data_IF_309767614542
#
_entry.id   IF_309767614542
#
_cell.length_a   1.000
_cell.length_b   1.000
_cell.length_c   1.000
_cell.angle_alpha   90.00
_cell.angle_beta   90.00
_cell.angle_gamma   90.00
#
_symmetry.space_group_name_H-M   'P 1'
#
loop_
_entity.id
_entity.type
_entity.pdbx_description
1 polymer ?
#
# COMPACT_ATOMS: atom_id res chain seq x y z
N UNK A 1 -10.00 -3.99 9.67
CA UNK A 1 -8.67 -3.55 8.90
C UNK A 1 -8.41 -2.30 9.70
N UNK A 2 -7.10 -3.03 10.25
CA UNK A 2 -6.61 -2.11 11.03
C UNK A 2 -4.50 -2.51 10.91
N UNK A 3 -4.40 -1.70 9.70
CA UNK A 3 -3.07 -1.78 9.28
C UNK A 3 -2.97 -0.47 9.49
N UNK A 4 -3.40 0.60 9.85
CA UNK A 4 -3.45 2.03 9.84
C UNK A 4 -2.38 2.83 11.23
N UNK A 5 -2.57 3.57 11.48
CA UNK A 5 -1.43 4.27 12.45
C UNK A 5 -2.51 3.97 14.24
N UNK A 6 -1.59 3.39 14.81
CA UNK A 6 -2.09 2.89 15.94
C UNK A 6 -3.45 4.12 16.74
N UNK A 7 -4.16 3.13 16.79
CA UNK A 7 -5.20 4.36 18.01
C UNK A 7 -4.79 5.51 18.49
N UNK A 8 -4.26 5.19 19.70
CA UNK A 8 -3.75 5.58 20.63
C UNK A 8 -2.67 6.95 20.06
N UNK A 9 -2.16 7.11 18.86
CA UNK A 9 -1.36 8.01 18.02
C UNK A 9 -2.16 8.68 17.27
N UNK A 10 -3.17 8.05 16.64
CA UNK A 10 -3.55 8.65 15.55
C UNK A 10 -4.71 9.76 16.51
N UNK A 11 -5.35 9.17 17.38
CA UNK A 11 -6.13 9.84 18.92
C UNK A 11 -5.37 11.28 19.35
N UNK A 12 -4.18 11.42 19.25
CA UNK A 12 -3.66 12.14 19.59
C UNK A 12 -2.91 13.28 18.10
N UNK A 13 -3.10 12.67 17.44
CA UNK A 13 -2.79 13.66 16.18
C UNK A 13 -4.19 14.12 15.72
N UNK A 14 -4.83 13.90 15.97
CA UNK A 14 -6.67 14.25 16.00
C UNK A 14 -6.53 15.42 16.84
N UNK A 15 -6.57 15.12 17.72
CA UNK A 15 -6.40 15.94 19.09
C UNK A 15 -5.92 17.26 18.99
N UNK A 16 -4.93 17.49 18.60
CA UNK A 16 -3.47 18.75 18.00
C UNK A 16 -3.77 19.08 16.95
N UNK A 17 -4.99 18.76 16.06
CA UNK A 17 -5.16 19.13 14.76
C UNK A 17 -6.65 19.94 14.94
N UNK A 18 -7.57 19.24 15.89
CA UNK A 18 -8.05 19.85 16.43
C UNK A 18 -8.57 21.29 17.30
N UNK A 19 -7.14 21.01 18.04
CA UNK A 19 -6.91 22.43 18.64
C UNK A 19 -6.44 23.52 17.82
N UNK A 20 -5.79 22.99 16.80
CA UNK A 20 -5.30 24.61 15.87
C UNK A 20 -6.18 24.61 15.02
N UNK A 21 -6.28 26.17 15.21
CA UNK A 21 -7.14 27.07 14.40
C UNK A 21 -6.30 27.28 12.99
N UNK A 22 -5.51 27.61 12.70
CA UNK A 22 -4.75 27.93 11.37
C UNK A 22 -4.88 26.34 10.23
N UNK A 23 -5.69 26.46 9.45
CA UNK A 23 -5.39 24.83 8.71
C UNK A 23 -4.08 24.84 8.09
N UNK A 24 -3.26 25.85 7.84
CA UNK A 24 -2.14 26.00 7.49
C UNK A 24 -1.37 25.16 8.18
N UNK A 25 -0.92 25.50 9.38
CA UNK A 25 -0.67 24.74 10.35
C UNK A 25 -1.03 23.52 10.61
N UNK A 26 -2.52 23.02 10.78
CA UNK A 26 -2.87 21.57 10.33
C UNK A 26 -2.16 20.81 9.17
N UNK A 27 -1.86 21.13 7.99
CA UNK A 27 -1.43 20.70 7.15
C UNK A 27 0.45 20.51 7.66
N UNK A 28 0.62 21.12 7.74
CA UNK A 28 2.06 21.00 7.94
C UNK A 28 2.56 20.14 9.26
N UNK A 29 1.71 20.16 10.52
CA UNK A 29 1.55 18.90 11.16
C UNK A 29 0.89 17.34 11.03
N UNK A 30 0.77 17.51 9.82
CA UNK A 30 0.21 16.07 8.92
C UNK A 30 1.17 16.12 8.27
N UNK A 31 2.13 16.85 7.29
CA UNK A 31 3.50 16.60 6.40
C UNK A 31 4.38 16.26 7.71
N UNK A 32 4.49 16.84 8.72
CA UNK A 32 5.86 16.40 9.67
C UNK A 32 5.36 15.22 10.10
N UNK A 33 4.30 15.15 10.43
CA UNK A 33 4.10 13.84 11.19
C UNK A 33 4.13 12.46 10.17
N UNK A 34 3.91 12.95 8.27
CA UNK A 34 3.79 11.97 7.51
C UNK A 34 5.68 11.56 7.00
N UNK A 35 6.06 12.66 7.54
CA UNK A 35 7.52 12.75 7.26
C UNK A 35 8.66 11.94 8.03
N UNK A 36 8.18 12.24 9.55
CA UNK A 36 8.82 11.22 11.10
C UNK A 36 8.26 10.03 10.64
N UNK A 37 7.50 9.75 10.23
CA UNK A 37 6.82 8.35 10.65
C UNK A 37 6.66 7.20 9.57
N UNK A 38 6.35 7.99 8.49
CA UNK A 38 6.32 7.11 7.21
C UNK A 38 4.72 6.07 7.50
N UNK A 39 3.62 6.68 8.08
CA UNK A 39 2.51 5.95 8.84
C UNK A 39 2.03 5.59 7.75
N UNK A 40 1.07 4.48 7.81
CA UNK A 40 0.28 3.71 7.09
C UNK A 40 -1.17 4.37 7.58
N UNK A 41 -2.01 4.99 6.56
CA UNK A 41 -3.14 5.42 7.32
C UNK A 41 -4.72 4.62 6.96
N UNK A 42 -5.14 4.13 7.50
CA UNK A 42 -6.39 3.11 6.67
C UNK A 42 -7.38 4.22 6.57
N UNK A 43 -7.97 3.46 5.46
CA UNK A 43 -9.35 4.35 4.60
C UNK A 43 -10.24 4.66 5.60
N UNK A 44 -10.18 3.98 6.89
CA UNK A 44 -11.31 5.87 7.95
C UNK A 44 -10.89 6.03 8.90
N UNK A 45 -9.36 5.97 8.95
CA UNK A 45 -7.87 6.99 9.35
C UNK A 45 -8.20 8.50 8.42
N UNK A 46 -8.22 7.83 7.39
CA UNK A 46 -8.15 9.26 6.57
C UNK A 46 -9.33 9.93 5.95
N UNK A 47 -10.82 9.10 6.47
CA UNK A 47 -11.57 9.97 6.36
C UNK A 47 -11.95 10.64 7.31
N UNK A 48 -11.72 10.30 8.32
CA UNK A 48 -11.63 10.97 10.07
C UNK A 48 -10.61 12.09 9.93
N UNK A 49 -9.22 12.21 9.26
CA UNK A 49 -8.29 12.98 9.27
C UNK A 49 -8.77 13.93 8.25
N UNK A 50 -10.03 14.00 7.31
CA UNK A 50 -10.19 15.13 5.92
C UNK A 50 -11.01 15.81 7.30
N UNK A 51 -11.80 15.28 8.22
CA UNK A 51 -13.00 16.23 9.00
C UNK A 51 -12.12 17.17 9.38
N UNK A 52 -10.73 17.30 10.01
CA UNK A 52 -9.88 18.25 10.23
C UNK A 52 -9.95 19.44 9.23
N UNK A 53 -10.14 18.82 7.38
CA UNK A 53 -9.52 19.67 6.48
C UNK A 53 -11.16 20.24 6.00
N UNK A 54 -12.11 20.78 6.35
CA UNK A 54 -13.07 21.19 5.56
C UNK A 54 -13.04 22.30 4.63
N UNK A 55 -11.93 22.81 3.80
CA UNK A 55 -11.72 23.66 2.89
C UNK A 55 -10.83 22.63 2.00
N UNK A 56 -11.60 22.67 0.81
CA UNK A 56 -11.33 21.72 0.05
C UNK A 56 -10.28 21.78 -0.81
N UNK A 57 -9.16 23.15 -0.67
CA UNK A 57 -7.75 23.78 -1.31
C UNK A 57 -6.86 22.99 -0.47
N UNK A 58 -6.80 23.15 0.51
CA UNK A 58 -6.12 22.37 1.83
C UNK A 58 -6.18 21.25 2.11
N UNK A 59 -7.15 20.46 1.66
CA UNK A 59 -7.79 18.94 2.14
C UNK A 59 -7.11 18.17 0.86
N UNK A 60 -6.95 18.64 -0.40
CA UNK A 60 -6.25 18.27 -1.96
C UNK A 60 -4.88 18.71 -1.34
N UNK A 61 -4.56 19.50 -0.63
CA UNK A 61 -2.50 19.52 -0.61
C UNK A 61 -2.15 18.12 0.31
N UNK A 62 -2.72 18.12 1.54
CA UNK A 62 -3.05 17.55 2.36
C UNK A 62 -2.97 16.09 1.82
N UNK A 63 -4.45 15.48 1.20
CA UNK A 63 -4.82 13.71 0.62
C UNK A 63 -3.19 13.84 -0.37
N UNK A 64 -2.68 14.96 -1.46
CA UNK A 64 -1.98 14.63 -2.07
C UNK A 64 -0.36 14.75 -1.28
N UNK A 65 -0.03 15.04 -0.44
CA UNK A 65 1.20 14.61 0.56
C UNK A 65 0.89 13.32 1.36
N UNK A 66 -0.45 12.98 1.81
CA UNK A 66 -0.32 11.62 2.03
C UNK A 66 -0.85 10.62 0.99
N UNK A 67 -0.82 10.57 -0.06
CA UNK A 67 -1.09 9.92 -0.95
C UNK A 67 -0.64 8.08 -1.01
N UNK A 68 0.52 8.63 -0.97
CA UNK A 68 1.20 6.62 -0.96
C UNK A 68 1.22 6.35 0.57
N UNK A 69 0.80 7.05 1.97
CA UNK A 69 0.50 6.08 2.86
C UNK A 69 -1.39 5.99 3.49
N UNK A 70 -1.91 6.38 2.27
CA UNK A 70 -2.85 5.65 2.31
C UNK A 70 -3.06 4.33 2.07
N UNK A 71 -3.71 3.35 2.57
CA UNK A 71 -3.58 2.19 2.55
C UNK A 71 -4.76 0.92 1.96
N UNK A 72 -5.99 1.56 2.16
CA UNK A 72 -6.99 0.32 1.84
C UNK A 72 -8.31 1.53 1.89
N UNK A 73 -8.32 2.84 1.42
CA UNK A 73 -9.35 3.28 1.22
C UNK A 73 -10.56 2.73 0.07
N UNK A 74 -11.49 2.90 0.46
CA UNK A 74 -13.03 2.49 0.03
C UNK A 74 -13.63 3.32 -0.41
N UNK A 75 -14.82 2.84 -1.15
CA UNK A 75 -15.67 3.69 -1.93
C UNK A 75 -16.27 4.78 -0.85
N UNK A 76 -16.91 3.78 0.38
CA UNK A 76 -17.60 4.01 1.67
C UNK A 76 -16.66 4.96 2.10
N UNK A 77 -15.50 5.04 2.12
CA UNK A 77 -14.62 5.90 3.27
C UNK A 77 -14.24 6.90 1.96
N UNK A 78 -14.04 7.21 0.64
CA UNK A 78 -13.99 8.40 0.41
C UNK A 78 -15.41 8.53 0.13
N UNK A 79 -16.39 8.12 0.09
CA UNK A 79 -17.64 8.98 0.42
C UNK A 79 -17.66 9.78 1.60
N UNK A 80 -17.57 9.31 2.80
CA UNK A 80 -16.88 9.94 3.73
C UNK A 80 -16.22 10.95 3.74
N UNK A 81 -15.18 11.03 3.12
CA UNK A 81 -14.00 12.29 2.69
C UNK A 81 -15.05 13.54 1.89
N UNK A 82 -15.75 12.97 1.06
CA UNK A 82 -16.85 13.90 0.75
C UNK A 82 -17.51 14.94 0.50
N UNK A 83 -18.31 14.43 1.53
CA UNK A 83 -19.59 14.29 2.68
C UNK A 83 -18.77 15.69 3.84
N UNK A 84 -17.70 15.56 3.79
CA UNK A 84 -16.87 16.84 4.14
C UNK A 84 -17.14 18.34 3.96
N UNK A 85 -17.38 18.11 2.62
CA UNK A 85 -17.58 19.20 1.80
C UNK A 85 -18.80 19.73 1.77
N UNK A 86 -19.23 20.91 2.16
CA UNK A 86 -20.47 21.54 1.77
C UNK A 86 -20.94 21.83 0.25
N UNK A 87 -20.34 21.42 -0.54
CA UNK A 87 -20.18 21.81 -2.34
C UNK A 87 -20.21 20.73 -3.06
N UNK A 88 -21.07 19.97 -3.81
CA UNK A 88 -20.49 19.16 -5.14
C UNK A 88 -19.31 19.02 -5.65
N UNK A 89 -19.07 20.69 -6.21
CA UNK A 89 -18.10 21.40 -6.76
C UNK A 89 -16.36 20.94 -6.25
N UNK A 90 -16.87 21.32 -4.85
CA UNK A 90 -15.39 20.93 -3.87
C UNK A 90 -15.25 19.30 -4.04
N UNK A 91 -16.42 18.56 -3.67
CA UNK A 91 -16.44 16.91 -3.51
C UNK A 91 -15.58 16.87 -5.13
N UNK A 92 -15.82 16.86 -6.38
CA UNK A 92 -15.76 16.58 -7.72
C UNK A 92 -14.27 17.39 -7.50
N UNK A 93 -13.90 17.96 -6.90
CA UNK A 93 -11.97 18.73 -6.99
C UNK A 93 -11.11 17.84 -6.35
N UNK A 94 -11.85 17.74 -5.08
CA UNK A 94 -11.63 16.24 -3.92
C UNK A 94 -11.09 15.40 -4.68
N UNK A 95 -12.54 14.51 -5.63
CA UNK A 95 -12.57 13.62 -6.14
C UNK A 95 -11.64 13.09 -6.99
N UNK A 96 -11.10 14.23 -7.59
CA UNK A 96 -10.09 14.45 -8.14
C UNK A 96 -8.47 13.31 -7.54
N UNK A 97 -8.27 13.96 -6.55
CA UNK A 97 -7.34 13.33 -6.10
C UNK A 97 -7.30 12.37 -5.31
N UNK A 98 -8.74 12.18 -4.81
CA UNK A 98 -9.48 10.54 -3.95
C UNK A 98 -9.08 9.46 -4.57
N UNK A 99 -9.15 9.43 -6.14
CA UNK A 99 -9.65 8.86 -7.28
C UNK A 99 -8.74 7.34 -7.29
N UNK A 100 -7.59 7.69 -7.23
CA UNK A 100 -6.01 6.82 -7.49
C UNK A 100 -5.78 6.40 -5.87
N UNK A 101 -6.35 7.02 -5.14
CA UNK A 101 -6.32 6.01 -4.39
C UNK A 101 -7.04 4.53 -3.82
N UNK A 102 -8.41 4.59 -4.43
CA UNK A 102 -9.83 3.92 -3.96
C UNK A 102 -9.38 2.53 -4.60
N UNK A 103 -9.18 2.11 -3.37
CA UNK A 103 -9.30 0.34 -4.12
C UNK A 103 -10.20 -1.01 -4.59
N UNK A 104 -11.61 -0.06 -4.47
CA UNK A 104 -12.52 -1.00 -5.18
C UNK A 104 -13.61 -0.32 -5.98
N UNK A 105 -13.16 0.83 -6.38
CA UNK A 105 -13.41 1.54 -7.55
C UNK A 105 -14.36 0.74 -8.41
N UNK A 106 -13.74 0.27 -9.18
CA UNK A 106 -14.41 -0.66 -10.17
C UNK A 106 -14.90 -1.65 -9.75
N UNK A 107 -15.51 -2.32 -8.57
CA UNK A 107 -16.88 -2.67 -8.13
C UNK A 107 -17.80 -1.84 -7.80
N UNK A 108 -17.63 -0.88 -6.74
CA UNK A 108 -18.40 0.30 -6.18
C UNK A 108 -18.52 1.59 -6.17
N UNK A 109 -18.05 1.39 -7.75
CA UNK A 109 -17.68 3.49 -7.55
C UNK A 109 -19.65 4.33 -8.15
N UNK A 110 -20.81 2.79 -8.16
CA UNK A 110 -22.45 3.42 -7.95
C UNK A 110 -22.59 3.96 -6.74
N UNK A 111 -21.60 3.87 -4.99
CA UNK A 111 -21.76 4.38 -4.38
C UNK A 111 -21.16 5.81 -3.97
N UNK A 112 -19.92 5.98 -5.11
CA UNK A 112 -19.40 7.52 -4.96
C UNK A 112 -20.39 8.67 -5.63
N UNK A 113 -20.94 7.86 -7.03
CA UNK A 113 -21.99 8.29 -7.65
C UNK A 113 -23.51 8.61 -7.02
N UNK A 114 -23.70 8.26 -6.49
CA UNK A 114 -24.88 8.33 -5.50
C UNK A 114 -24.82 9.68 -4.41
N UNK A 115 -23.37 10.13 -4.46
CA UNK A 115 -23.41 11.38 -3.22
C UNK A 115 -23.41 12.52 -4.13
N UNK A 116 -23.72 12.41 -5.59
CA UNK A 116 -23.77 13.03 -6.47
C UNK A 116 -25.31 13.70 -7.23
N UNK A 117 -25.99 14.63 -6.91
CA UNK A 117 -27.23 14.73 -6.65
C UNK A 117 -27.48 15.65 -8.28
N UNK A 118 -26.42 16.59 -8.63
CA UNK A 118 -26.73 17.30 -9.98
C UNK A 118 -26.16 16.14 -10.81
N UNK A 119 -26.82 15.96 -12.37
CA UNK A 119 -26.75 15.24 -13.14
C UNK A 119 -25.34 15.46 -13.93
N UNK A 120 -24.58 16.73 -13.85
CA UNK A 120 -23.56 16.73 -14.45
C UNK A 120 -22.48 17.20 -13.72
N UNK A 121 -22.66 17.22 -12.91
CA UNK A 121 -21.61 16.47 -11.36
C UNK A 121 -21.46 15.11 -11.35
N UNK A 122 -22.64 14.54 -11.23
CA UNK A 122 -22.43 12.71 -11.12
C UNK A 122 -22.01 12.64 -12.62
N UNK A 123 -21.72 13.06 -13.81
CA UNK A 123 -21.41 12.54 -15.07
C UNK A 123 -20.15 12.96 -14.93
N UNK A 124 -19.72 14.14 -14.58
CA UNK A 124 -18.05 14.69 -14.20
C UNK A 124 -17.34 13.85 -13.23
N UNK A 125 -17.89 13.32 -12.09
CA UNK A 125 -17.58 12.02 -11.29
C UNK A 125 -17.26 10.65 -11.89
N UNK A 126 -18.57 9.70 -12.89
CA UNK A 126 -17.64 9.63 -13.34
C UNK A 126 -16.65 9.40 -14.37
N UNK A 127 -16.33 10.29 -14.90
CA UNK A 127 -15.29 10.31 -16.02
C UNK A 127 -13.75 10.39 -15.36
N UNK A 128 -14.54 11.38 -13.64
CA UNK A 128 -12.63 11.22 -13.16
C UNK A 128 -12.30 9.74 -12.35
N UNK A 129 -13.75 8.55 -12.28
CA UNK A 129 -13.68 7.68 -11.50
C UNK A 129 -13.23 6.65 -13.07
N UNK A 130 -13.32 6.94 -14.06
CA UNK A 130 -13.31 5.91 -15.14
C UNK A 130 -11.41 6.40 -15.59
N UNK A 131 -11.04 7.26 -15.61
CA UNK A 131 -9.55 8.06 -15.90
C UNK A 131 -8.62 7.25 -14.88
N UNK A 132 -8.61 6.80 -14.21
CA UNK A 132 -7.60 6.56 -13.04
C UNK A 132 -7.89 5.21 -13.06
N UNK A 133 -6.52 4.09 -12.89
CA UNK A 133 -6.99 2.62 -12.72
C UNK A 133 -7.03 2.52 -11.14
N UNK A 134 -7.79 1.37 -10.47
CA UNK A 134 -7.80 0.92 -9.10
C UNK A 134 -6.41 0.69 -8.72
N UNK A 135 -6.66 1.12 -7.60
CA UNK A 135 -5.32 1.09 -6.55
C UNK A 135 -4.82 -0.40 -6.07
N UNK A 136 -3.68 -1.18 -6.43
CA UNK A 136 -3.60 -2.37 -5.87
C UNK A 136 -3.32 -2.68 -4.56
N UNK A 137 -4.25 -3.80 -4.41
CA UNK A 137 -5.34 -3.80 -2.70
C UNK A 137 -4.04 -4.72 -2.05
N UNK A 138 -2.76 -5.30 -2.33
CA UNK A 138 -2.30 -5.76 -2.04
C UNK A 138 -0.89 -5.22 -1.59
N UNK A 139 -0.27 -4.21 -2.79
CA UNK A 139 1.21 -3.57 -2.81
C UNK A 139 0.57 -2.13 -2.93
N UNK A 140 -0.41 -1.59 -2.94
CA UNK A 140 -1.13 -0.13 -2.67
C UNK A 140 -0.31 0.61 -4.15
N UNK A 141 0.11 1.96 -3.54
CA UNK A 141 1.29 2.77 -4.64
C UNK A 141 2.65 3.00 -4.79
N UNK A 142 2.86 1.73 -5.94
CA UNK A 142 4.05 1.29 -5.89
C UNK A 142 5.06 2.40 -7.25
N UNK A 143 4.25 3.44 -7.60
CA UNK A 143 4.58 4.34 -8.86
C UNK A 143 5.57 5.44 -8.49
N UNK A 144 5.89 5.74 -6.95
CA UNK A 144 6.72 6.42 -6.41
C UNK A 144 8.36 6.19 -6.28
N UNK A 145 8.50 4.74 -6.79
CA UNK A 145 9.66 4.17 -6.97
C UNK A 145 10.57 3.89 -7.97
N UNK A 146 11.57 4.34 -8.14
CA UNK A 146 11.90 4.38 -9.58
C UNK A 146 12.91 3.22 -9.98
N UNK A 147 13.43 2.65 -8.87
CA UNK A 147 13.96 1.11 -9.02
C UNK A 147 13.13 0.54 -7.46
N UNK A 148 12.58 -0.66 -7.82
CA UNK A 148 11.30 -1.51 -7.19
C UNK A 148 12.07 -2.67 -7.05
N UNK A 149 12.18 -3.41 -6.11
CA UNK A 149 12.02 -4.91 -5.64
C UNK A 149 11.45 -5.65 -5.24
N UNK A 150 10.11 -6.60 -5.73
CA UNK A 150 9.31 -7.45 -4.81
C UNK A 150 9.81 -8.26 -4.42
N UNK A 151 10.27 -8.56 -2.82
CA UNK A 151 10.51 -9.53 -2.34
C UNK A 151 9.22 -10.66 -1.79
N UNK A 152 9.12 -11.46 -2.40
CA UNK A 152 8.03 -12.49 -1.81
C UNK A 152 8.09 -13.73 -1.16
N UNK A 153 7.53 -13.79 -0.41
CA UNK A 153 7.61 -14.89 0.79
C UNK A 153 6.49 -16.08 0.04
N UNK A 154 7.43 -17.33 -0.13
CA UNK A 154 7.10 -18.78 -0.96
C UNK A 154 6.39 -20.09 0.03
N UNK A 155 6.76 -19.29 1.08
CA UNK A 155 6.75 -20.55 2.30
C UNK A 155 5.54 -21.11 2.51
N UNK A 156 5.21 -22.38 3.16
CA UNK A 156 3.99 -23.03 2.83
C UNK A 156 2.65 -22.63 3.37
N UNK A 157 3.00 -21.59 4.52
CA UNK A 157 1.60 -20.68 4.90
C UNK A 157 1.13 -20.28 4.05
N UNK A 158 2.05 -20.00 2.64
CA UNK A 158 1.29 -18.90 1.76
C UNK A 158 -0.27 -19.90 0.98
N UNK A 159 0.19 -20.97 1.39
CA UNK A 159 -1.04 -21.98 0.68
C UNK A 159 -1.90 -22.18 1.21
N UNK A 160 -2.24 -21.11 2.48
CA UNK A 160 -3.39 -20.75 3.15
C UNK A 160 -4.39 -20.66 2.36
N UNK A 161 -5.63 -20.97 2.59
CA UNK A 161 -7.09 -20.31 1.79
C UNK A 161 -7.54 -19.41 2.92
N UNK A 162 -7.96 -18.34 2.20
CA UNK A 162 -9.05 -17.50 2.96
C UNK A 162 -9.99 -16.99 2.30
N UNK A 163 -11.27 -16.50 2.37
CA UNK A 163 -12.58 -16.12 1.31
C UNK A 163 -12.34 -14.58 1.91
N UNK A 164 -12.74 -13.73 0.19
CA UNK A 164 -12.92 -12.62 0.17
C UNK A 164 -14.23 -12.20 -0.77
N UNK A 165 -14.61 -11.20 -0.53
CA UNK A 165 -15.77 -10.78 -1.39
C UNK A 165 -16.88 -10.85 -0.38
N UNK A 166 -17.33 -10.43 0.97
CA UNK A 166 -18.32 -10.89 1.64
C UNK A 166 -18.63 -12.35 1.91
N UNK A 167 -17.38 -13.36 1.76
CA UNK A 167 -17.08 -14.34 1.91
C UNK A 167 -18.27 -15.16 0.41
N UNK A 168 -18.04 -14.81 -0.50
CA UNK A 168 -18.98 -15.47 -1.74
C UNK A 168 -17.74 -16.25 -2.12
N UNK A 169 -16.41 -15.48 -2.50
CA UNK A 169 -15.11 -16.47 -2.92
C UNK A 169 -13.85 -16.85 -2.07
N UNK A 170 -13.28 -17.99 -2.56
CA UNK A 170 -12.52 -18.19 -2.04
C UNK A 170 -10.61 -18.20 -2.46
N UNK A 171 -9.91 -17.90 -2.05
CA UNK A 171 -8.69 -18.17 -2.90
C UNK A 171 -7.62 -18.58 -1.59
N UNK A 172 -6.48 -18.48 -2.42
CA UNK A 172 -5.09 -18.72 -1.51
C UNK A 172 -4.20 -17.74 -1.41
N UNK A 173 -3.59 -17.41 -0.63
CA UNK A 173 -2.62 -16.48 -0.02
C UNK A 173 -1.60 -15.95 -1.40
N UNK A 174 -1.40 -16.92 -1.84
CA UNK A 174 -0.22 -17.24 -3.29
C UNK A 174 -1.09 -16.88 -4.42
N UNK A 175 -2.11 -17.46 -4.24
CA UNK A 175 -3.16 -16.91 -5.55
C UNK A 175 -3.07 -15.45 -6.06
N UNK A 176 -3.60 -15.11 -4.52
CA UNK A 176 -3.89 -13.25 -4.82
C UNK A 176 -2.43 -12.82 -4.55
N UNK A 177 -1.44 -13.10 -4.83
CA UNK A 177 0.22 -12.80 -4.27
C UNK A 177 0.14 -12.46 -6.02
N UNK A 178 0.16 -13.67 -6.85
CA UNK A 178 0.59 -13.79 -8.37
C UNK A 178 -0.53 -12.93 -9.37
N UNK A 179 -1.83 -12.66 -8.91
CA UNK A 179 -2.46 -11.81 -9.21
C UNK A 179 -2.40 -10.29 -9.17
N UNK A 180 -2.37 -10.03 -7.57
CA UNK A 180 -1.81 -8.29 -7.69
C UNK A 180 -0.71 -8.00 -8.63
N UNK A 181 0.59 -8.95 -7.85
CA UNK A 181 2.14 -8.92 -8.81
C UNK A 181 1.72 -8.76 -10.10
N UNK A 182 1.45 -9.60 -11.28
CA UNK A 182 0.94 -9.79 -12.18
C UNK A 182 0.49 -8.11 -12.33
N UNK A 183 -0.49 -7.85 -12.48
CA UNK A 183 -1.75 -6.55 -12.10
C UNK A 183 -0.55 -5.49 -12.18
N UNK A 184 0.45 -5.85 -11.32
CA UNK A 184 1.73 -4.85 -11.37
C UNK A 184 2.53 -4.53 -12.53
N UNK A 185 3.05 -5.65 -12.69
CA UNK A 185 4.38 -5.76 -13.72
C UNK A 185 3.55 -5.44 -14.92
N UNK A 186 2.22 -5.46 -15.20
CA UNK A 186 1.04 -5.52 -16.45
C UNK A 186 1.20 -3.72 -16.53
N UNK A 187 0.28 -3.35 -15.57
CA UNK A 187 -0.17 -2.24 -15.56
C UNK A 187 -0.17 -1.05 -14.87
N UNK A 188 0.64 -1.18 -13.86
CA UNK A 188 0.59 -0.10 -12.31
C UNK A 188 2.49 0.33 -13.41
N UNK A 189 3.36 -0.54 -13.19
CA UNK A 189 4.63 -0.01 -13.45
C UNK A 189 4.82 0.57 -14.78
N UNK A 190 5.49 2.00 -14.61
CA UNK A 190 5.90 2.51 -16.01
C UNK A 190 7.25 2.46 -16.82
N UNK A 191 7.76 3.04 -17.97
CA UNK A 191 8.61 2.84 -18.50
C UNK A 191 9.71 3.57 -18.29
N UNK A 192 9.29 4.61 -17.36
CA UNK A 192 10.30 5.34 -16.12
C UNK A 192 10.85 4.19 -15.10
N UNK A 193 10.62 3.32 -14.72
CA UNK A 193 10.52 2.81 -13.55
C UNK A 193 11.35 1.19 -14.02
N UNK A 194 12.31 0.75 -12.82
CA UNK A 194 13.12 -0.21 -13.24
C UNK A 194 12.56 -1.35 -12.23
N UNK A 195 12.31 -2.65 -12.53
CA UNK A 195 12.15 -3.82 -11.30
C UNK A 195 12.53 -5.15 -11.33
N UNK A 196 12.51 -5.36 -10.44
CA UNK A 196 13.04 -7.43 -10.18
C UNK A 196 11.93 -7.87 -8.90
N UNK A 197 11.86 -9.22 -9.29
CA UNK A 197 11.12 -9.86 -8.26
C UNK A 197 12.16 -11.09 -7.71
N UNK A 198 11.51 -11.00 -6.49
CA UNK A 198 12.58 -11.98 -5.62
C UNK A 198 11.44 -13.33 -4.65
N UNK A 199 11.49 -14.69 -5.14
CA UNK A 199 11.16 -15.02 -4.18
C UNK A 199 11.51 -15.60 -3.01
N UNK A 200 11.47 -16.13 -1.56
CA UNK A 200 11.89 -16.65 -0.77
C UNK A 200 10.80 -17.53 0.07
N UNK A 201 11.94 -18.67 0.39
CA UNK A 201 11.27 -19.70 0.78
C UNK A 201 12.40 -20.21 2.10
N UNK A 202 12.99 -21.36 2.05
CA UNK A 202 14.45 -22.15 2.42
C UNK A 202 15.34 -21.25 2.22
N UNK A 203 15.44 -20.65 0.58
CA UNK A 203 16.29 -19.96 0.27
C UNK A 203 15.60 -18.96 -0.90
N UNK A 204 16.39 -17.50 -1.19
CA UNK A 204 16.16 -17.04 -1.60
C UNK A 204 16.67 -17.20 -3.70
N UNK A 205 15.76 -16.33 -4.42
CA UNK A 205 15.98 -16.45 -6.10
C UNK A 205 15.57 -15.38 -6.45
N UNK A 206 16.31 -14.65 -7.49
CA UNK A 206 15.67 -13.81 -7.90
C UNK A 206 15.46 -13.93 -9.28
N UNK A 207 14.53 -13.39 -10.29
CA UNK A 207 14.04 -13.77 -11.28
C UNK A 207 14.90 -13.11 -12.43
N UNK A 208 15.86 -11.99 -12.11
CA UNK A 208 16.80 -11.10 -12.72
C UNK A 208 17.90 -10.47 -11.87
N UNK A 209 19.11 -10.60 -11.86
CA UNK A 209 20.58 -10.21 -10.99
C UNK A 209 20.45 -9.24 -10.46
N UNK A 210 19.38 -8.06 -11.10
CA UNK A 210 19.47 -6.74 -10.66
C UNK A 210 17.67 -6.09 -10.81
N UNK A 211 17.40 -4.61 -10.90
CA UNK A 211 16.79 -4.08 -11.73
C UNK A 211 16.73 -3.80 -12.85
N UNK A 212 15.77 -4.26 -13.39
CA UNK A 212 15.61 -3.92 -14.91
C UNK A 212 14.30 -2.99 -15.80
N UNK A 213 14.78 -2.60 -16.76
CA UNK A 213 13.88 -1.89 -17.44
C UNK A 213 12.40 -2.50 -17.64
N UNK A 214 11.03 -1.74 -17.41
CA UNK A 214 10.18 -1.86 -17.95
C UNK A 214 9.63 -2.05 -19.19
N UNK A 215 9.75 -3.21 -20.03
CA UNK A 215 9.55 -3.57 -21.26
C UNK A 215 8.75 -4.91 -21.20
N UNK A 216 8.11 -4.69 -23.08
CA UNK A 216 7.53 -6.08 -23.44
C UNK A 216 8.32 -7.34 -22.51
N UNK A 217 9.64 -7.49 -23.34
CA UNK A 217 10.10 -8.92 -22.79
C UNK A 217 10.33 -9.08 -21.28
N UNK A 218 10.70 -7.81 -20.42
CA UNK A 218 10.97 -8.25 -19.07
C UNK A 218 9.35 -8.53 -18.51
N UNK A 219 8.67 -7.16 -18.80
CA UNK A 219 7.06 -8.08 -18.30
C UNK A 219 6.38 -9.43 -18.65
N UNK A 220 7.06 -10.19 -19.56
CA UNK A 220 6.65 -11.41 -19.71
C UNK A 220 7.12 -12.73 -19.41
N UNK A 221 8.61 -12.17 -19.29
CA UNK A 221 9.26 -12.95 -18.66
C UNK A 221 8.63 -12.95 -16.90
N UNK A 222 8.61 -11.62 -16.65
CA UNK A 222 8.79 -11.81 -15.10
C UNK A 222 6.95 -12.38 -14.53
N UNK A 223 6.42 -12.09 -15.56
CA UNK A 223 5.10 -12.54 -15.27
C UNK A 223 5.47 -14.21 -15.31
N UNK A 224 6.24 -14.90 -16.40
CA UNK A 224 5.99 -16.42 -16.09
C UNK A 224 7.14 -16.65 -15.08
N UNK A 225 7.96 -15.96 -14.55
CA UNK A 225 8.13 -16.27 -12.73
C UNK A 225 7.36 -16.16 -11.94
N UNK A 226 6.54 -15.03 -11.33
CA UNK A 226 5.54 -14.70 -10.40
C UNK A 226 4.16 -16.27 -10.53
N UNK A 227 3.86 -16.39 -12.17
CA UNK A 227 2.68 -17.39 -12.04
C UNK A 227 3.35 -18.66 -12.27
N UNK A 228 4.70 -19.25 -11.64
CA UNK A 228 5.10 -20.55 -11.11
C UNK A 228 5.82 -20.23 -9.62
N UNK A 229 5.94 -19.41 -8.72
CA UNK A 229 6.20 -19.47 -7.96
C UNK A 229 5.18 -20.28 -6.67
N UNK A 230 5.92 -21.24 -6.31
CA UNK A 230 4.77 -22.52 -5.28
C UNK A 230 5.08 -22.20 -4.14
N UNK A 231 4.08 -22.48 -3.13
CA UNK A 231 3.81 -21.99 -1.60
C UNK A 231 5.10 -23.42 -1.38
N UNK A 232 6.00 -23.34 -0.49
CA UNK A 232 6.88 -24.20 0.29
C UNK A 232 7.96 -23.91 0.93
N UNK A 233 8.47 -25.01 2.02
CA UNK A 233 10.00 -24.77 2.55
C UNK A 233 9.39 -23.84 3.74
N UNK A 234 10.18 -23.14 4.40
CA UNK A 234 10.49 -22.16 5.14
C UNK A 234 10.71 -20.86 4.90
N UNK A 235 10.64 -19.58 6.45
CA UNK A 235 10.81 -18.27 5.92
C UNK A 235 11.94 -17.70 6.21
N UNK A 236 12.81 -17.59 5.09
CA UNK A 236 14.21 -16.99 5.41
C UNK A 236 14.07 -15.75 4.75
N UNK A 237 13.24 -15.22 5.64
CA UNK A 237 13.48 -13.90 5.42
C UNK A 237 14.73 -12.52 4.75
N UNK A 238 15.56 -13.08 6.17
CA UNK A 238 16.57 -12.28 5.88
C UNK A 238 17.74 -12.36 4.53
N UNK A 239 17.33 -13.52 3.45
CA UNK A 239 18.11 -14.06 2.79
C UNK A 239 17.54 -13.24 1.37
N UNK A 240 15.90 -13.14 1.42
CA UNK A 240 15.06 -12.68 0.59
C UNK A 240 15.61 -11.36 0.13
N UNK A 241 15.78 -10.20 1.56
CA UNK A 241 16.08 -8.75 1.65
C UNK A 241 17.53 -9.12 1.12
N UNK A 242 18.50 -9.73 1.59
CA UNK A 242 19.54 -9.46 1.00
C UNK A 242 19.61 -9.54 -0.30
N UNK A 243 19.39 -10.51 -0.67
CA UNK A 243 19.44 -10.73 -2.45
C UNK A 243 19.00 -9.65 -3.08
N UNK A 244 17.80 -8.79 -2.29
CA UNK A 244 17.42 -7.57 -3.22
C UNK A 244 18.11 -6.14 -3.03
N UNK A 245 19.28 -6.17 -1.95
CA UNK A 245 19.79 -5.13 -1.71
C UNK A 245 21.08 -5.49 -2.05
N UNK A 246 21.35 -7.10 -2.15
CA UNK A 246 22.63 -7.00 -3.29
C UNK A 246 23.20 -6.54 -4.51
N UNK A 247 21.93 -5.64 -5.07
CA UNK A 247 21.97 -5.04 -6.29
C UNK A 247 21.94 -3.62 -5.63
N UNK A 248 22.64 -2.70 -5.47
CA UNK A 248 23.05 -1.31 -5.48
C UNK A 248 21.95 -0.54 -6.43
N UNK A 249 21.33 -0.61 -7.05
CA UNK A 249 20.64 0.21 -7.78
C UNK A 249 18.99 -0.02 -7.09
N UNK A 250 19.06 -0.61 -6.46
CA UNK A 250 17.55 -1.29 -5.46
C UNK A 250 17.55 0.41 -4.71
N UNK A 251 16.61 1.14 -4.64
CA UNK A 251 15.67 1.47 -4.68
C UNK A 251 14.57 1.99 -3.36
N UNK A 252 13.82 0.64 -3.64
CA UNK A 252 12.62 0.65 -2.28
C UNK A 252 12.26 -1.06 -2.42
N UNK A 253 11.92 -1.59 -1.82
CA UNK A 253 12.00 -3.31 -1.42
C UNK A 253 10.48 -2.77 -1.03
N UNK A 254 9.33 -4.05 -1.42
CA UNK A 254 8.01 -4.23 -1.25
C UNK A 254 8.34 -5.90 -0.91
N UNK A 255 8.58 -6.24 0.73
CA UNK A 255 8.12 -7.37 1.55
C UNK A 255 7.01 -7.82 1.60
N UNK A 256 6.41 -8.86 0.92
CA UNK A 256 5.13 -9.50 1.74
C UNK A 256 5.38 -10.68 2.29
N UNK A 257 4.73 -11.06 3.41
CA UNK A 257 5.12 -12.35 4.18
C UNK A 257 4.07 -12.19 4.61
N UNK A 258 3.95 -13.55 4.86
CA UNK A 258 2.56 -14.29 6.00
C UNK A 258 2.73 -14.96 7.15
N UNK A 259 3.68 -14.72 7.32
CA UNK A 259 4.19 -15.33 8.82
C UNK A 259 5.45 -14.50 9.56
N UNK A 260 6.15 -14.81 10.96
CA UNK A 260 7.13 -14.75 11.45
C UNK A 260 8.60 -15.09 10.37
N UNK A 261 9.76 -14.30 10.65
CA UNK A 261 10.84 -14.80 10.03
C UNK A 261 11.60 -15.97 10.39
N UNK A 262 11.97 -17.17 10.02
CA UNK A 262 12.53 -18.37 10.83
C UNK A 262 14.08 -18.01 11.87
N UNK A 263 14.46 -16.81 11.59
CA UNK A 263 15.57 -16.41 12.26
C UNK A 263 15.18 -14.84 13.44
N UNK A 264 16.08 -14.42 13.96
CA UNK A 264 15.58 -13.33 14.78
C UNK A 264 15.02 -11.95 13.91
N UNK A 265 13.85 -11.37 14.94
CA UNK A 265 13.58 -10.55 14.12
C UNK A 265 14.28 -9.29 13.85
N UNK A 266 15.14 -9.14 14.90
CA UNK A 266 15.74 -8.02 15.78
C UNK A 266 17.01 -7.54 14.95
N UNK A 267 17.71 -9.17 14.58
CA UNK A 267 18.70 -8.91 13.53
C UNK A 267 18.38 -8.59 12.01
N UNK A 268 16.89 -8.41 11.78
CA UNK A 268 16.56 -8.58 10.20
C UNK A 268 15.86 -7.18 10.12
N UNK A 269 15.44 -6.36 10.96
CA UNK A 269 15.42 -5.20 11.32
C UNK A 269 16.43 -4.09 11.25
N UNK A 270 17.45 -4.58 11.71
CA UNK A 270 18.82 -4.16 12.21
C UNK A 270 19.60 -4.23 10.78
N UNK A 271 19.28 -5.12 9.81
CA UNK A 271 20.04 -5.45 8.95
C UNK A 271 19.64 -4.17 7.48
N UNK A 272 17.96 -4.68 7.38
CA UNK A 272 16.84 -3.74 6.70
C UNK A 272 17.08 -2.41 6.62
N UNK A 273 17.42 -2.16 8.24
CA UNK A 273 17.91 -0.79 8.14
C UNK A 273 19.45 0.21 7.63
N UNK A 274 19.87 -1.13 7.98
CA UNK A 274 21.18 -1.11 7.24
C UNK A 274 21.63 -0.95 5.95
N UNK A 275 20.73 -1.51 5.43
CA UNK A 275 20.81 -1.40 3.42
C UNK A 275 19.73 -0.50 3.01
N UNK A 276 19.21 0.02 3.91
CA UNK A 276 17.82 1.00 3.72
C UNK A 276 18.43 2.45 3.28
N UNK A 277 19.40 2.83 4.74
CA UNK A 277 20.32 3.77 5.04
C UNK A 277 19.30 4.90 5.11
N UNK A 278 19.46 6.04 4.35
CA UNK A 278 18.97 7.53 4.38
C UNK A 278 18.31 7.54 3.02
N UNK A 279 18.48 6.83 2.08
CA UNK A 279 17.98 6.72 0.23
C UNK A 279 17.05 6.23 -0.08
N UNK A 280 16.98 4.89 0.72
CA UNK A 280 16.12 3.62 0.43
C UNK A 280 14.96 3.41 1.39
N UNK A 281 14.04 2.52 0.61
CA UNK A 281 13.11 2.11 2.23
C UNK A 281 12.61 0.94 1.75
N UNK A 282 12.20 0.03 2.57
CA UNK A 282 11.54 -1.48 2.92
C UNK A 282 10.61 -0.94 3.15
N UNK A 283 9.05 -1.22 2.18
CA UNK A 283 7.77 -1.33 2.42
C UNK A 283 7.48 -2.71 3.02
N UNK A 284 6.78 -3.05 4.15
CA UNK A 284 6.59 -4.29 4.27
C UNK A 284 4.79 -4.83 4.25
N UNK A 285 4.32 -5.83 3.64
CA UNK A 285 3.51 -6.10 3.35
C UNK A 285 2.75 -7.61 4.64
N UNK A 286 1.85 -7.53 5.81
CA UNK A 286 2.18 -8.81 6.32
C UNK A 286 0.57 -9.17 5.95
N UNK A 287 0.42 -10.52 5.44
CA UNK A 287 -0.71 -11.02 4.57
C UNK A 287 -1.08 -12.27 5.44
N UNK A 288 -2.06 -11.57 6.76
CA UNK A 288 -2.82 -12.34 7.89
C UNK A 288 -4.19 -12.89 7.28
N UNK A 289 -4.61 -12.61 5.89
CA UNK A 289 -5.65 -13.53 6.10
C UNK A 289 -6.05 -14.95 5.73
N UNK A 290 -7.14 -15.29 6.52
CA UNK A 290 -7.40 -16.84 6.73
C UNK A 290 -6.62 -17.25 8.36
N UNK A 291 -5.63 -16.64 8.65
CA UNK A 291 -4.93 -16.79 9.74
C UNK A 291 -4.17 -15.50 10.34
N UNK A 292 -4.81 -15.06 11.36
CA UNK A 292 -3.86 -13.85 12.18
C UNK A 292 -2.89 -13.85 13.21
N UNK A 293 -1.59 -13.80 12.87
CA UNK A 293 -0.39 -13.36 13.75
C UNK A 293 -0.26 -12.25 14.11
N UNK A 294 -0.75 -11.77 15.69
CA UNK A 294 -0.68 -9.95 15.68
C UNK A 294 0.60 -9.42 16.24
N UNK A 295 1.59 -10.53 16.19
CA UNK A 295 3.19 -10.31 16.59
C UNK A 295 3.68 -10.58 15.17
N UNK A 296 3.63 -11.43 14.10
CA UNK A 296 3.96 -11.08 13.32
C UNK A 296 3.92 -9.81 11.99
N UNK A 297 2.20 -9.45 12.20
CA UNK A 297 2.03 -7.80 12.20
C UNK A 297 2.94 -7.09 12.16
N UNK A 298 2.62 -6.79 13.90
CA UNK A 298 3.84 -5.85 14.80
C UNK A 298 4.97 -5.89 14.19
N UNK A 299 5.80 -6.65 13.95
CA UNK A 299 7.20 -6.93 13.93
C UNK A 299 7.28 -6.46 12.18
N UNK A 300 6.32 -6.67 11.80
CA UNK A 300 6.82 -6.26 10.19
C UNK A 300 6.20 -4.65 9.99
N UNK A 301 5.76 -4.32 10.55
CA UNK A 301 5.30 -2.91 10.94
C UNK A 301 6.91 -2.06 11.80
N UNK A 302 7.58 -2.59 12.99
CA UNK A 302 8.91 -2.57 12.97
C UNK A 302 9.80 -2.26 12.42
N UNK A 303 9.72 -3.34 11.58
CA UNK A 303 10.77 -3.52 10.36
C UNK A 303 10.65 -2.02 8.99
N UNK A 304 9.54 -2.06 8.54
CA UNK A 304 9.24 -0.76 8.04
C UNK A 304 9.11 0.34 8.32
N UNK A 305 9.16 1.00 9.71
CA UNK A 305 9.36 1.70 10.47
C UNK A 305 10.90 1.90 10.39
N UNK A 306 11.51 0.87 10.84
CA UNK A 306 12.92 0.88 11.02
C UNK A 306 14.22 1.56 9.53
N UNK A 307 12.92 1.32 9.02
CA UNK A 307 13.47 0.87 7.23
C UNK A 307 13.04 2.14 6.07
N UNK A 308 12.41 3.13 6.71
CA UNK A 308 12.02 4.27 6.22
C UNK A 308 10.76 3.68 5.21
N UNK A 309 10.10 2.84 5.47
CA UNK A 309 8.92 2.03 4.77
C UNK A 309 7.79 2.48 5.76
N UNK A 310 6.68 1.95 4.48
CA UNK A 310 5.21 1.86 4.72
C UNK A 310 4.77 0.53 5.26
N UNK A 311 3.95 0.37 6.22
CA UNK A 311 3.69 -0.93 6.47
C UNK A 311 2.04 -1.21 6.12
N UNK A 312 2.06 -2.54 5.29
CA UNK A 312 0.43 -2.66 5.10
C UNK A 312 0.01 -4.28 5.62
N UNK A 313 -1.02 -4.36 6.02
CA UNK A 313 -1.93 -5.36 6.38
C UNK A 313 -2.84 -6.21 5.76
N UNK A 314 -2.99 -7.35 5.32
CA UNK A 314 -4.01 -7.64 3.87
C UNK A 314 -4.99 -8.92 5.38
N UNK A 315 -6.40 -8.79 5.75
CA UNK A 315 -7.03 -9.34 6.34
C UNK A 315 -8.22 -9.54 5.44
N UNK A 316 -8.40 -10.74 5.28
CA UNK A 316 -9.33 -11.22 3.99
C UNK A 316 -10.98 -10.84 4.30
#
# INVERSE_FOLDING_TARGET
>A
MDGGVNDATFSELMSNLTSTSSSFDRQDMVEKFVAANHPGFSGQQTAQLMTAFPNSLVAIDVLTAISSNVLDLTCDDAVDVLHVFSSELNSLDVLKVLSPMIVDKKANNATILATFSNTFNKRDALEILAATPDRNCIFGDVTNIPRIVFVVDTSGSMSTTFSYDHGSRSTSRMAAVRTALTEIITDVLTDEQQFNVVEFASSATAWQQGVVDVNTANIASAVSFVTNMSPGGSTAMLKGLQLAFDDPNCIGVYLLTDGEPNTSIDGIISAAKAWAGSDKSVNTIAFIAGASDPVAAQNMQRLAAAANGIYRVITG
#
